data_IF_294760113884
#
_entry.id   IF_294760113884
#
_cell.length_a   1.000
_cell.length_b   1.000
_cell.length_c   1.000
_cell.angle_alpha   90.00
_cell.angle_beta   90.00
_cell.angle_gamma   90.00
#
_symmetry.space_group_name_H-M   'P 1'
#
loop_
_entity.id
_entity.type
_entity.pdbx_description
1 polymer ?
#
# COMPACT_ATOMS: atom_id res chain seq x y z
N UNK A 1 11.19 -25.87 -10.77
CA UNK A 1 10.08 -25.06 -10.84
C UNK A 1 10.63 -23.42 -11.21
N UNK A 2 10.36 -22.96 -12.57
CA UNK A 2 10.60 -21.59 -12.47
C UNK A 2 9.08 -20.61 -12.22
N UNK A 3 9.40 -20.15 -10.78
CA UNK A 3 7.99 -18.95 -10.60
C UNK A 3 8.22 -17.78 -11.63
N UNK A 4 7.18 -17.01 -12.61
CA UNK A 4 6.90 -16.20 -13.75
C UNK A 4 6.47 -15.29 -12.33
N UNK A 5 6.80 -14.62 -11.93
CA UNK A 5 6.15 -13.57 -10.70
C UNK A 5 6.25 -12.11 -11.86
N UNK A 6 5.01 -11.57 -12.06
CA UNK A 6 4.46 -9.92 -12.85
C UNK A 6 3.85 -9.55 -11.68
N UNK A 7 4.67 -8.00 -11.65
CA UNK A 7 3.92 -6.80 -11.31
C UNK A 7 3.47 -5.94 -12.71
N UNK A 8 1.76 -5.84 -12.21
CA UNK A 8 1.22 -4.85 -13.16
C UNK A 8 0.33 -3.94 -12.72
N UNK A 9 0.02 -3.48 -13.21
CA UNK A 9 -1.08 -2.21 -13.33
C UNK A 9 -2.52 -2.58 -12.98
N UNK A 10 -3.48 -2.15 -12.50
CA UNK A 10 -4.64 -2.91 -12.77
C UNK A 10 -5.87 -2.19 -13.95
N UNK A 11 -5.93 -3.38 -14.48
CA UNK A 11 -7.57 -2.82 -15.28
C UNK A 11 -8.31 -3.29 -14.81
N UNK A 12 -9.45 -3.44 -15.86
CA UNK A 12 -10.96 -3.97 -15.43
C UNK A 12 -10.84 -5.11 -15.15
N UNK A 13 -10.46 -6.19 -15.88
CA UNK A 13 -10.40 -7.49 -15.68
C UNK A 13 -10.14 -7.73 -14.40
N UNK A 14 -8.75 -7.43 -13.97
CA UNK A 14 -7.92 -8.02 -12.94
C UNK A 14 -8.55 -7.22 -11.56
N UNK A 15 -9.14 -5.95 -11.36
CA UNK A 15 -10.12 -5.24 -10.39
C UNK A 15 -10.70 -6.34 -10.03
N UNK A 16 -11.34 -7.48 -10.96
CA UNK A 16 -12.24 -8.33 -10.12
C UNK A 16 -11.88 -9.20 -9.26
N UNK A 17 -10.46 -9.70 -10.21
CA UNK A 17 -9.67 -10.66 -9.25
C UNK A 17 -9.04 -10.12 -7.74
N UNK A 18 -8.73 -8.69 -8.17
CA UNK A 18 -8.58 -8.44 -7.09
C UNK A 18 -9.35 -7.94 -5.84
N UNK A 19 -10.81 -7.72 -6.00
CA UNK A 19 -11.54 -7.51 -4.87
C UNK A 19 -11.96 -8.91 -4.70
N UNK A 20 -11.74 -10.17 -5.22
CA UNK A 20 -12.06 -11.72 -4.77
C UNK A 20 -10.85 -11.92 -3.50
N UNK A 21 -9.42 -11.25 -3.85
CA UNK A 21 -8.30 -11.68 -3.31
C UNK A 21 -8.37 -10.96 -1.95
N UNK A 22 -8.81 -9.95 -2.04
CA UNK A 22 -9.01 -9.25 -0.71
C UNK A 22 -10.24 -9.39 0.24
N UNK A 23 -11.09 -10.10 -0.52
CA UNK A 23 -12.28 -10.51 0.71
C UNK A 23 -12.22 -11.80 1.00
N UNK A 24 -10.97 -12.21 0.51
CA UNK A 24 -10.55 -13.74 1.27
C UNK A 24 -10.17 -13.18 2.38
N UNK A 25 -9.06 -12.12 3.14
CA UNK A 25 -7.95 -12.02 3.66
C UNK A 25 -8.92 -11.44 5.16
N UNK A 26 -8.90 -12.19 6.01
CA UNK A 26 -9.70 -11.66 7.56
C UNK A 26 -9.27 -10.11 7.72
N UNK A 27 -8.12 -10.13 7.74
CA UNK A 27 -7.96 -8.75 8.22
C UNK A 27 -8.64 -7.29 7.15
N UNK A 28 -8.93 -7.76 6.25
CA UNK A 28 -10.11 -7.06 5.57
C UNK A 28 -11.59 -6.57 5.57
N UNK A 29 -11.98 -5.58 6.49
CA UNK A 29 -13.24 -6.04 7.05
C UNK A 29 -14.40 -5.08 5.79
N UNK A 30 -13.64 -4.17 4.96
CA UNK A 30 -14.03 -3.47 3.95
C UNK A 30 -13.45 -3.31 2.48
N UNK A 31 -13.97 -3.24 1.81
CA UNK A 31 -12.91 -3.12 0.10
C UNK A 31 -13.65 -1.95 -0.45
N UNK A 32 -12.76 -0.94 -0.56
CA UNK A 32 -12.80 0.29 -0.90
C UNK A 32 -12.66 -0.05 -2.41
N UNK A 33 -13.92 -0.07 -3.33
CA UNK A 33 -13.49 -0.38 -4.94
C UNK A 33 -12.86 0.89 -5.75
N UNK A 34 -13.38 2.10 -5.40
CA UNK A 34 -12.84 3.01 -5.95
C UNK A 34 -11.54 3.68 -6.10
N UNK A 35 -10.80 2.91 -5.09
CA UNK A 35 -8.96 2.88 -4.86
C UNK A 35 -8.19 1.95 -6.24
N UNK A 36 -9.09 0.50 -6.14
CA UNK A 36 -8.25 -0.68 -6.84
C UNK A 36 -8.10 -0.31 -7.90
N UNK A 37 -8.51 0.42 -8.76
CA UNK A 37 -7.93 0.65 -10.04
C UNK A 37 -6.51 1.46 -9.77
N UNK A 38 -5.93 2.30 -8.65
CA UNK A 38 -4.93 2.93 -8.75
C UNK A 38 -3.90 2.21 -8.22
N UNK A 39 -4.02 0.75 -7.77
CA UNK A 39 -2.73 0.00 -7.05
C UNK A 39 -1.97 -0.64 -8.28
N UNK A 40 -1.16 -1.26 -7.59
CA UNK A 40 -0.45 -2.23 -8.25
C UNK A 40 -0.38 -3.95 -8.10
N UNK A 41 -0.46 -4.65 -8.90
CA UNK A 41 -1.04 -6.39 -8.03
C UNK A 41 0.65 -6.91 -8.77
N UNK A 42 0.71 -8.22 -8.24
CA UNK A 42 1.97 -9.19 -8.02
C UNK A 42 1.32 -10.64 -8.81
N UNK A 43 1.04 -10.77 -9.65
CA UNK A 43 0.75 -12.28 -10.33
C UNK A 43 1.65 -13.07 -10.78
N UNK A 44 1.48 -14.36 -10.41
CA UNK A 44 1.96 -15.69 -10.65
C UNK A 44 1.07 -16.86 -11.09
N UNK A 45 1.13 -17.00 -12.28
CA UNK A 45 0.79 -17.64 -13.13
C UNK A 45 -1.05 -17.44 -13.36
N UNK A 46 -1.03 -15.86 -13.37
CA UNK A 46 -2.60 -15.63 -13.80
C UNK A 46 -3.18 -15.60 -12.41
N UNK A 47 -2.18 -15.65 -11.31
CA UNK A 47 -3.02 -15.51 -9.87
C UNK A 47 -2.48 -14.40 -8.69
N UNK A 48 -3.55 -13.44 -8.27
CA UNK A 48 -3.35 -12.37 -7.52
C UNK A 48 -1.98 -13.15 -6.09
N UNK A 49 -1.20 -12.70 -6.24
CA UNK A 49 0.38 -13.00 -4.60
C UNK A 49 0.45 -11.65 -4.00
N UNK A 50 -0.02 -10.55 -4.54
CA UNK A 50 0.34 -9.22 -3.54
C UNK A 50 -0.46 -8.51 -4.15
N UNK A 51 -0.77 -7.24 -3.56
CA UNK A 51 -1.43 -5.78 -4.21
C UNK A 51 -1.28 -4.83 -2.97
N UNK A 52 -1.14 -3.73 -3.32
CA UNK A 52 -0.92 -2.75 -2.95
C UNK A 52 -1.94 -1.39 -3.40
N UNK A 53 -2.09 -0.33 -3.04
CA UNK A 53 -2.77 0.85 -3.76
C UNK A 53 -2.56 1.57 -2.31
N UNK A 54 -3.34 2.88 -2.61
CA UNK A 54 -3.05 4.43 -1.94
C UNK A 54 -4.35 5.41 -2.27
N UNK A 55 -4.95 5.59 -1.26
CA UNK A 55 -5.67 6.91 -1.48
C UNK A 55 -5.13 8.31 -2.04
N UNK A 56 -5.57 8.91 -2.42
CA UNK A 56 -5.23 10.38 -2.76
C UNK A 56 -5.51 11.23 -1.70
N UNK A 57 -4.93 11.71 -1.08
CA UNK A 57 -5.24 13.03 0.07
C UNK A 57 -4.92 14.29 0.12
N UNK A 58 -5.15 15.21 -0.65
CA UNK A 58 -3.79 16.62 -1.02
C UNK A 58 -2.79 15.82 -1.69
N UNK A 59 -1.16 16.29 -1.75
CA UNK A 59 -0.24 15.99 -2.21
C UNK A 59 -0.07 14.29 -1.27
N UNK A 60 -0.72 13.92 -0.94
CA UNK A 60 -0.16 12.38 -0.24
C UNK A 60 -0.81 11.54 -0.42
N UNK A 61 -0.60 10.06 -0.55
CA UNK A 61 -1.12 9.35 -1.22
C UNK A 61 -0.78 8.26 0.32
N UNK A 62 -2.27 7.62 1.06
CA UNK A 62 -2.03 6.81 1.95
C UNK A 62 -2.29 5.55 1.79
N UNK A 63 -1.21 4.56 2.04
CA UNK A 63 -1.25 3.67 1.54
C UNK A 63 -2.26 2.54 1.67
N UNK A 64 -3.10 1.93 1.44
CA UNK A 64 -4.14 1.00 2.09
C UNK A 64 -3.65 -0.53 1.09
N UNK A 65 -4.10 -1.80 1.54
CA UNK A 65 -4.35 -2.42 1.11
C UNK A 65 -2.79 -3.28 0.71
N UNK A 66 -1.70 -3.39 1.47
CA UNK A 66 -0.44 -3.48 1.43
C UNK A 66 -0.68 -4.99 1.79
N UNK A 67 -1.10 -5.59 1.19
CA UNK A 67 -0.71 -7.41 1.43
C UNK A 67 -0.24 -8.05 0.43
N UNK A 68 0.50 -9.28 0.67
CA UNK A 68 0.99 -10.37 -0.29
C UNK A 68 1.06 -11.35 0.72
N UNK A 69 1.48 -12.35 -0.14
CA UNK A 69 1.70 -14.22 0.29
C UNK A 69 2.85 -13.98 0.93
N UNK A 70 3.16 -14.95 2.03
CA UNK A 70 4.35 -15.44 2.85
C UNK A 70 5.32 -15.70 1.91
N UNK A 71 6.85 -15.61 2.11
CA UNK A 71 7.66 -16.30 1.57
C UNK A 71 7.87 -16.05 0.38
N UNK A 72 7.21 -14.72 -0.57
CA UNK A 72 7.53 -14.10 -1.66
C UNK A 72 9.14 -13.32 -1.58
N UNK A 73 9.93 -13.74 -2.75
CA UNK A 73 11.01 -12.92 -2.93
C UNK A 73 10.79 -11.43 -2.29
N UNK A 74 11.69 -10.67 -1.55
CA UNK A 74 11.49 -9.46 -1.28
C UNK A 74 11.85 -8.80 -2.31
N UNK A 75 12.51 -9.14 -3.18
CA UNK A 75 13.24 -8.13 -4.54
C UNK A 75 11.49 -8.02 -5.23
N UNK A 76 10.24 -9.05 -5.22
CA UNK A 76 8.69 -8.23 -5.71
C UNK A 76 8.08 -7.40 -5.16
N UNK A 77 8.50 -7.23 -3.72
CA UNK A 77 7.78 -6.44 -2.96
C UNK A 77 8.50 -5.27 -3.44
N UNK A 78 9.53 -4.89 -3.39
CA UNK A 78 10.38 -3.60 -3.78
C UNK A 78 10.11 -3.48 -5.59
N UNK A 79 10.22 -4.21 -5.99
CA UNK A 79 9.72 -3.90 -7.43
C UNK A 79 8.17 -3.39 -7.40
N UNK A 80 7.08 -4.28 -6.31
CA UNK A 80 5.86 -3.50 -6.45
C UNK A 80 5.92 -2.32 -6.08
N UNK A 81 6.24 -2.01 -5.22
CA UNK A 81 5.92 -0.46 -4.61
C UNK A 81 6.64 0.26 -5.52
N UNK A 82 8.03 -0.01 -5.96
CA UNK A 82 8.75 0.72 -7.41
C UNK A 82 7.48 0.85 -8.42
N UNK A 83 7.01 0.26 -8.53
CA UNK A 83 5.70 0.41 -9.88
C UNK A 83 4.72 1.66 -9.27
N UNK A 84 4.37 1.46 -7.97
CA UNK A 84 3.24 2.06 -7.65
C UNK A 84 3.77 3.96 -6.74
N UNK A 85 5.33 3.73 -7.15
CA UNK A 85 5.72 5.45 -6.72
C UNK A 85 5.84 5.52 -8.27
N UNK A 86 6.02 4.93 -9.37
CA UNK A 86 5.82 5.59 -10.61
C UNK A 86 4.47 6.11 -10.85
N UNK A 87 3.40 5.09 -10.57
CA UNK A 87 2.19 5.82 -10.53
C UNK A 87 0.99 6.89 -10.20
N UNK A 88 2.17 6.89 -8.84
CA UNK A 88 1.86 7.86 -7.81
C UNK A 88 2.27 9.11 -8.35
N UNK A 89 3.83 9.51 -9.13
CA UNK A 89 4.41 10.08 -9.66
C UNK A 89 3.33 11.00 -10.80
N UNK A 90 2.90 9.74 -11.48
CA UNK A 90 2.11 10.47 -12.49
C UNK A 90 0.85 10.76 -11.99
N UNK A 91 0.17 10.40 -10.62
CA UNK A 91 -1.00 11.28 -10.56
C UNK A 91 -0.52 12.36 -9.29
N UNK A 92 0.33 13.01 -9.61
CA UNK A 92 1.03 14.39 -8.76
C UNK A 92 1.12 14.02 -7.17
N UNK A 93 1.24 13.33 -6.45
CA UNK A 93 1.40 12.79 -5.23
C UNK A 93 3.00 12.86 -5.09
N UNK A 94 3.18 13.95 -3.56
CA UNK A 94 4.46 14.36 -3.31
C UNK A 94 5.12 13.23 -2.40
N UNK A 95 4.11 12.65 -1.46
CA UNK A 95 4.67 11.61 -0.55
C UNK A 95 3.66 10.47 -0.41
N UNK A 96 3.87 9.49 0.23
CA UNK A 96 3.59 8.30 0.67
C UNK A 96 3.57 8.65 1.82
N UNK A 97 1.99 8.31 2.50
CA UNK A 97 2.16 8.18 4.05
C UNK A 97 1.80 6.70 4.54
N UNK A 98 2.09 6.25 5.23
CA UNK A 98 1.56 4.81 6.10
C UNK A 98 1.57 4.83 7.72
N UNK A 99 0.53 4.13 8.13
CA UNK A 99 0.01 4.10 9.66
C UNK A 99 0.37 2.80 10.31
N UNK A 100 1.73 2.43 10.59
CA UNK A 100 2.48 1.20 11.17
C UNK A 100 1.33 1.02 12.74
N UNK A 101 0.92 -0.38 12.83
CA UNK A 101 0.59 -0.29 14.35
C UNK A 101 1.19 -1.32 14.59
N UNK A 102 2.08 -2.35 14.28
CA UNK A 102 2.86 -3.33 14.99
C UNK A 102 4.16 -3.70 14.21
N UNK A 103 5.36 -3.64 14.66
CA UNK A 103 6.57 -3.52 14.56
C UNK A 103 6.85 -4.24 13.22
N UNK A 104 6.17 -5.05 12.96
CA UNK A 104 6.46 -6.02 11.41
C UNK A 104 6.45 -5.09 10.50
N UNK A 105 5.08 -4.01 10.44
CA UNK A 105 4.70 -3.08 9.81
C UNK A 105 5.42 -1.84 9.19
N UNK A 106 5.98 -1.64 11.02
CA UNK A 106 6.81 -0.64 11.11
C UNK A 106 8.66 -0.65 9.90
N UNK A 107 8.72 -1.85 9.93
CA UNK A 107 10.14 -2.51 9.79
C UNK A 107 9.90 -2.62 8.08
N UNK A 108 9.01 -2.92 8.10
CA UNK A 108 8.32 -3.44 6.72
C UNK A 108 8.53 -2.07 5.50
N UNK A 109 8.03 -1.28 6.08
CA UNK A 109 8.09 0.76 5.91
C UNK A 109 9.23 1.08 5.62
N UNK A 110 10.29 0.57 6.98
CA UNK A 110 11.37 1.04 7.40
C UNK A 110 12.30 0.51 5.89
N UNK A 111 12.35 -0.91 5.68
CA UNK A 111 13.16 -1.35 4.47
C UNK A 111 12.86 -0.79 2.68
N UNK A 112 12.00 -0.48 2.66
CA UNK A 112 11.20 0.47 1.75
C UNK A 112 12.11 1.89 2.21
N UNK A 113 12.74 2.10 2.92
CA UNK A 113 12.53 3.87 3.27
C UNK A 113 12.28 4.54 3.82
N UNK A 114 10.55 4.49 4.10
CA UNK A 114 9.79 5.22 4.73
C UNK A 114 11.04 5.52 6.22
N UNK A 115 10.23 6.78 6.95
CA UNK A 115 10.71 7.62 8.00
C UNK A 115 9.26 8.21 8.75
N UNK A 116 9.84 8.07 9.92
CA UNK A 116 8.93 8.42 10.99
C UNK A 116 8.56 9.95 10.92
N UNK A 117 7.05 10.24 11.14
CA UNK A 117 7.46 11.53 11.47
C UNK A 117 5.83 11.80 12.72
N UNK A 118 6.39 13.17 13.28
CA UNK A 118 5.64 13.06 14.76
C UNK A 118 4.07 13.42 14.19
N UNK A 119 3.47 12.66 15.08
CA UNK A 119 1.85 12.10 14.81
C UNK A 119 1.12 13.82 14.71
N UNK A 120 1.66 14.95 15.17
CA UNK A 120 1.08 16.28 15.70
C UNK A 120 1.32 17.07 13.75
N UNK A 121 1.73 16.18 13.00
CA UNK A 121 2.31 17.21 12.26
C UNK A 121 1.72 16.64 10.89
N UNK A 122 0.46 15.53 10.63
CA UNK A 122 0.26 14.65 10.42
C UNK A 122 -1.06 15.13 10.51
N UNK A 123 -2.65 15.61 9.39
CA UNK A 123 -3.36 15.92 9.95
C UNK A 123 -4.31 15.23 8.71
N UNK A 124 -5.52 14.20 9.14
CA UNK A 124 -6.57 13.76 8.41
C UNK A 124 -7.91 14.38 8.69
N UNK A 125 -8.23 14.82 7.24
CA UNK A 125 -9.35 16.00 7.08
C UNK A 125 -9.19 17.17 8.16
N UNK A 126 -8.16 17.39 8.58
CA UNK A 126 -7.79 18.59 9.87
C UNK A 126 -7.79 18.33 10.62
N UNK A 127 -7.76 17.09 11.64
CA UNK A 127 -7.86 16.21 12.53
C UNK A 127 -6.05 15.63 13.12
N UNK A 128 -5.53 16.00 13.89
CA UNK A 128 -4.68 14.43 14.31
C UNK A 128 -4.99 13.47 14.76
N UNK A 129 -4.32 12.49 14.84
CA UNK A 129 -4.62 11.19 15.35
C UNK A 129 -5.13 10.89 16.87
N UNK A 130 -4.57 11.86 17.64
CA UNK A 130 -5.06 11.77 19.48
C UNK A 130 -6.46 11.38 19.13
N UNK A 131 -6.88 10.72 20.14
CA UNK A 131 -8.35 10.60 20.67
C UNK A 131 -9.01 9.08 19.62
N UNK A 132 -8.32 8.50 18.79
CA UNK A 132 -8.86 7.76 17.92
C UNK A 132 -8.11 6.60 17.64
N UNK A 133 -8.55 5.60 17.12
CA UNK A 133 -7.67 4.04 17.51
C UNK A 133 -6.14 4.16 17.07
N UNK A 134 -5.95 5.52 16.59
CA UNK A 134 -4.64 5.53 15.65
C UNK A 134 -3.54 5.74 16.39
N UNK A 135 -4.33 6.79 18.30
CA UNK A 135 -2.94 7.20 18.40
C UNK A 135 -1.70 6.73 18.98
N UNK A 136 -1.61 5.41 19.08
CA UNK A 136 -0.58 4.48 19.66
C UNK A 136 0.38 4.18 17.91
N UNK A 137 -0.59 4.14 17.12
CA UNK A 137 0.07 4.11 15.61
C UNK A 137 1.19 4.80 15.34
N UNK A 138 2.29 4.41 14.24
CA UNK A 138 3.61 5.11 14.05
C UNK A 138 3.11 5.80 12.63
N UNK A 139 3.45 7.02 12.67
CA UNK A 139 3.15 7.86 10.95
C UNK A 139 4.40 7.36 10.02
N UNK A 140 4.63 6.98 9.11
CA UNK A 140 5.27 6.68 8.60
C UNK A 140 5.36 7.27 7.25
N UNK A 141 6.28 8.12 6.57
CA UNK A 141 6.87 8.80 5.10
C UNK A 141 7.80 8.48 4.23
N UNK A 142 7.30 8.53 3.02
CA UNK A 142 8.39 8.69 1.79
C UNK A 142 8.25 9.65 0.97
N UNK A 143 9.10 10.16 0.33
CA UNK A 143 9.37 11.49 0.03
C UNK A 143 9.60 10.99 -1.52
N UNK A 144 8.70 11.11 -2.52
CA UNK A 144 8.29 10.48 -4.19
C UNK A 144 9.07 11.89 -4.77
N UNK A 145 9.08 13.23 -4.42
CA UNK A 145 9.29 14.21 -5.04
C UNK A 145 10.30 15.01 -4.10
#
# INVERSE_FOLDING_TARGET
MVIILQVININEELKKEIINFLSNISSVTEIDEDIISSGVALLDDNQVKGYITYVKFCEYGLIRYFIFQKNLPSSFITDMFSSLVLRAKNDEIESFISIGKTQEVIDLFNELAFYQIEQDNFLINGQNLRGTELEEAKVLKFDII
#
